data_IF_509124253647
#
_entry.id   IF_509124253647
#
_cell.length_a   1.000
_cell.length_b   1.000
_cell.length_c   1.000
_cell.angle_alpha   90.00
_cell.angle_beta   90.00
_cell.angle_gamma   90.00
#
_symmetry.space_group_name_H-M   'P 1'
#
loop_
_entity.id
_entity.type
_entity.pdbx_description
1 polymer ?
#
# COMPACT_ATOMS: atom_id res chain seq x y z
N UNK A 1 3.80 -57.16 33.54
CA UNK A 1 4.48 -56.35 33.02
C UNK A 1 3.74 -55.65 32.31
N UNK A 2 3.27 -54.48 32.66
CA UNK A 2 2.89 -53.86 31.59
C UNK A 2 3.15 -52.10 32.13
N UNK A 3 4.29 -51.49 31.35
CA UNK A 3 5.04 -50.22 31.53
C UNK A 3 3.95 -49.05 31.11
N UNK A 4 3.82 -48.08 32.24
CA UNK A 4 3.04 -47.25 32.03
C UNK A 4 4.05 -45.64 31.32
N UNK A 5 4.47 -45.33 30.35
CA UNK A 5 5.35 -44.32 30.40
C UNK A 5 4.02 -43.16 30.56
N UNK A 6 5.37 -42.00 31.04
CA UNK A 6 4.26 -41.26 31.57
C UNK A 6 5.10 -40.11 30.87
N UNK A 7 4.50 -39.82 29.82
CA UNK A 7 5.20 -38.26 28.88
C UNK A 7 5.04 -37.80 29.63
N UNK A 8 6.48 -36.77 29.54
CA UNK A 8 6.44 -35.76 30.19
C UNK A 8 6.10 -34.42 29.89
N UNK A 9 5.42 -33.24 30.53
CA UNK A 9 4.99 -32.75 29.34
C UNK A 9 6.03 -31.20 28.57
N UNK A 10 6.54 -30.98 27.87
CA UNK A 10 7.17 -30.44 26.75
C UNK A 10 7.00 -28.99 27.42
N UNK A 11 8.12 -28.83 28.90
CA UNK A 11 8.55 -27.33 29.21
C UNK A 11 9.40 -26.89 27.78
N UNK A 12 8.77 -25.80 27.01
CA UNK A 12 9.23 -24.40 26.56
C UNK A 12 7.72 -23.91 25.29
N UNK A 13 6.83 -24.36 25.15
CA UNK A 13 5.83 -23.60 24.25
C UNK A 13 5.17 -22.44 24.80
N UNK A 14 5.07 -22.48 26.47
CA UNK A 14 4.47 -20.91 26.68
C UNK A 14 4.71 -19.67 26.77
N UNK A 15 6.18 -19.55 26.57
CA UNK A 15 6.84 -17.85 26.41
C UNK A 15 6.42 -17.60 24.54
N UNK A 16 6.58 -18.92 23.67
CA UNK A 16 6.10 -18.83 22.45
C UNK A 16 4.89 -18.71 22.02
N UNK A 17 3.57 -19.31 22.81
CA UNK A 17 2.23 -18.74 22.30
C UNK A 17 2.60 -16.87 22.82
N UNK A 18 3.20 -16.61 24.06
CA UNK A 18 2.53 -15.26 24.66
C UNK A 18 3.46 -14.09 23.80
N UNK A 19 4.32 -14.77 22.63
CA UNK A 19 5.12 -13.88 21.87
C UNK A 19 4.21 -14.04 20.36
N UNK A 20 3.75 -14.86 19.73
CA UNK A 20 2.61 -15.29 18.73
C UNK A 20 1.19 -14.24 19.30
N UNK A 21 0.87 -14.20 20.43
CA UNK A 21 -0.45 -13.31 21.12
C UNK A 21 -0.29 -11.94 20.47
N UNK A 22 1.57 -11.19 21.76
CA UNK A 22 1.91 -10.10 21.19
C UNK A 22 2.02 -9.63 19.36
N UNK A 23 2.08 -10.56 18.51
CA UNK A 23 2.65 -10.42 17.31
C UNK A 23 0.93 -10.02 16.91
N UNK A 24 0.22 -10.84 17.25
CA UNK A 24 -1.19 -11.19 16.38
C UNK A 24 -2.15 -9.85 16.83
N UNK A 25 -1.48 -9.54 18.43
CA UNK A 25 -2.50 -8.38 18.48
C UNK A 25 -1.92 -6.79 17.95
N UNK A 26 -0.93 -6.83 18.05
CA UNK A 26 -0.34 -5.82 16.90
C UNK A 26 -0.48 -5.55 16.34
N UNK A 27 -0.22 -6.60 15.23
CA UNK A 27 -1.44 -6.94 13.64
C UNK A 27 -2.83 -6.43 13.69
N UNK A 28 -3.79 -6.76 15.02
CA UNK A 28 -4.99 -6.32 14.96
C UNK A 28 -4.90 -4.81 15.28
N UNK A 29 -3.71 -4.58 16.22
CA UNK A 29 -4.19 -3.10 16.71
C UNK A 29 -3.52 -1.85 15.52
N UNK A 30 -2.32 -2.80 14.47
CA UNK A 30 -1.99 -1.53 13.56
C UNK A 30 -3.27 -1.65 12.44
N UNK A 31 -3.55 -3.19 11.63
CA UNK A 31 -4.98 -3.31 11.35
C UNK A 31 -5.90 -2.13 10.97
N UNK A 32 -6.08 -2.39 12.47
CA UNK A 32 -7.86 -1.45 13.23
C UNK A 32 -7.50 0.24 13.45
N UNK A 33 -5.99 0.73 13.06
CA UNK A 33 -5.90 2.45 13.38
C UNK A 33 -5.02 2.71 11.97
N UNK A 34 -4.98 1.69 11.35
CA UNK A 34 -4.58 2.29 9.86
C UNK A 34 -5.38 3.49 9.15
N UNK A 35 -4.86 4.68 9.19
CA UNK A 35 -4.93 5.85 8.36
C UNK A 35 -3.53 6.19 8.11
N UNK A 36 -3.17 5.53 7.01
CA UNK A 36 -2.19 5.54 5.95
C UNK A 36 -1.72 4.61 5.19
N UNK A 37 -1.97 4.27 4.28
CA UNK A 37 -1.20 3.54 3.34
C UNK A 37 0.51 3.76 2.79
N UNK A 38 1.03 3.69 3.46
CA UNK A 38 2.44 3.65 3.01
C UNK A 38 3.20 2.48 2.11
N UNK A 39 3.36 3.02 1.22
CA UNK A 39 4.05 1.79 -0.01
C UNK A 39 5.46 2.28 0.28
N UNK A 40 6.05 0.90 0.99
CA UNK A 40 7.94 1.55 0.77
C UNK A 40 7.87 1.33 -0.50
N UNK A 41 8.39 2.77 -0.95
CA UNK A 41 9.37 2.76 -2.38
C UNK A 41 10.63 3.25 -2.34
N UNK A 42 11.66 2.68 -2.92
CA UNK A 42 12.61 2.63 -2.64
C UNK A 42 12.97 3.66 -3.96
N UNK A 43 13.64 4.90 -3.60
CA UNK A 43 14.27 6.06 -4.33
C UNK A 43 14.47 6.64 -5.82
N UNK A 44 13.46 7.72 -6.19
CA UNK A 44 13.56 8.21 -7.17
C UNK A 44 14.10 7.96 -8.57
N UNK A 45 14.97 7.41 -8.88
CA UNK A 45 15.62 6.91 -9.58
C UNK A 45 15.10 5.66 -10.46
N UNK A 46 14.30 4.82 -9.99
CA UNK A 46 13.42 3.83 -10.57
C UNK A 46 12.19 4.08 -10.92
N UNK A 47 11.64 5.05 -10.49
CA UNK A 47 9.82 5.78 -11.10
C UNK A 47 9.92 5.98 -12.24
N UNK A 48 8.90 6.04 -12.90
CA UNK A 48 8.36 6.19 -14.25
C UNK A 48 7.00 6.61 -14.08
N UNK A 49 6.34 7.17 -14.97
CA UNK A 49 4.81 7.42 -14.93
C UNK A 49 4.19 6.84 -15.26
N UNK A 50 4.50 5.51 -16.10
CA UNK A 50 3.75 4.28 -16.05
C UNK A 50 4.12 3.23 -14.59
N UNK A 51 5.39 3.06 -14.55
CA UNK A 51 5.54 2.52 -12.85
C UNK A 51 4.71 3.05 -11.73
N UNK A 52 4.37 3.83 -12.10
CA UNK A 52 3.59 4.38 -10.48
C UNK A 52 1.83 4.23 -10.87
N UNK A 53 1.28 3.81 -12.05
CA UNK A 53 -0.53 3.17 -12.26
C UNK A 53 -0.41 2.29 -11.22
N UNK A 54 0.11 1.27 -10.95
CA UNK A 54 -0.03 0.38 -10.12
C UNK A 54 -0.61 0.81 -8.84
N UNK A 55 0.33 1.56 -8.39
CA UNK A 55 0.30 2.50 -6.74
C UNK A 55 -1.23 2.99 -6.94
N UNK A 56 -1.47 3.99 -7.75
CA UNK A 56 -2.66 4.75 -8.11
C UNK A 56 -3.94 4.05 -8.42
N UNK A 57 -3.81 2.95 -8.92
CA UNK A 57 -4.99 1.81 -9.11
C UNK A 57 -5.11 1.08 -7.87
N UNK A 58 -4.22 0.62 -6.79
CA UNK A 58 -4.18 0.42 -5.51
C UNK A 58 -4.45 1.56 -4.45
N UNK A 59 -4.13 2.42 -4.68
CA UNK A 59 -4.76 3.71 -3.45
C UNK A 59 -6.05 3.99 -3.66
N UNK A 60 -6.08 3.89 -4.73
CA UNK A 60 -7.77 4.32 -5.69
C UNK A 60 -8.70 3.40 -5.06
N UNK A 61 -8.26 1.90 -4.98
CA UNK A 61 -9.55 0.99 -4.56
C UNK A 61 -9.06 0.62 -2.79
N UNK A 62 -7.89 1.19 -2.46
CA UNK A 62 -8.13 1.33 -0.80
C UNK A 62 -8.77 2.29 -0.10
N UNK A 63 -8.84 3.27 -1.06
CA UNK A 63 -9.81 4.12 -0.79
C UNK A 63 -11.37 3.86 -0.07
N UNK A 64 -11.91 4.27 0.73
CA UNK A 64 -12.58 3.93 1.58
C UNK A 64 -14.10 4.81 1.50
N UNK A 65 -13.81 5.68 1.08
CA UNK A 65 -14.68 6.57 0.10
C UNK A 65 -15.78 6.12 -0.66
N UNK A 66 -17.11 6.13 -0.82
CA UNK A 66 -18.02 4.92 -1.05
C UNK A 66 -18.53 6.12 -2.47
N UNK A 67 -18.36 7.28 -1.78
CA UNK A 67 -18.98 8.80 -2.93
C UNK A 67 -17.53 8.77 -4.67
N UNK A 68 -16.59 7.89 -4.22
CA UNK A 68 -15.03 8.71 -5.37
C UNK A 68 -15.14 6.94 -5.89
N UNK A 69 -15.44 7.60 -7.57
CA UNK A 69 -15.42 6.48 -8.81
C UNK A 69 -13.70 5.81 -8.47
N UNK A 70 -13.72 4.78 -8.27
CA UNK A 70 -12.60 4.06 -8.94
C UNK A 70 -11.82 4.06 -9.73
N UNK A 71 -10.01 4.20 -9.97
CA UNK A 71 -9.37 4.49 -11.02
C UNK A 71 -9.15 2.95 -11.16
N UNK A 72 -9.20 2.51 -11.99
CA UNK A 72 -8.82 1.13 -12.49
C UNK A 72 -7.83 0.89 -13.63
N UNK A 73 -6.68 1.94 -14.74
CA UNK A 73 -5.84 2.13 -14.97
C UNK A 73 -6.07 3.87 -15.63
N UNK A 74 -4.56 4.01 -16.28
CA UNK A 74 -4.06 5.27 -16.49
C UNK A 74 -3.71 5.04 -18.14
N UNK A 75 -4.28 6.03 -19.08
CA UNK A 75 -3.89 5.77 -20.46
C UNK A 75 -2.78 7.48 -20.58
N UNK A 76 -2.16 7.29 -21.56
CA UNK A 76 -1.35 7.99 -22.11
C UNK A 76 -0.48 8.76 -20.74
N UNK A 77 -0.29 7.97 -20.05
CA UNK A 77 0.95 8.45 -19.03
C UNK A 77 1.96 9.37 -19.35
N UNK A 78 2.12 10.72 -19.07
CA UNK A 78 3.35 11.38 -19.74
C UNK A 78 3.75 12.20 -18.44
N UNK A 79 5.41 12.20 -18.91
CA UNK A 79 5.61 13.08 -17.48
C UNK A 79 5.85 14.44 -17.33
N UNK A 80 5.53 15.16 -16.36
CA UNK A 80 5.63 16.87 -16.63
C UNK A 80 6.70 17.13 -15.92
N UNK A 81 7.22 16.05 -14.85
CA UNK A 81 8.52 17.06 -14.42
C UNK A 81 8.95 16.05 -13.56
N UNK A 82 10.37 16.04 -13.33
CA UNK A 82 10.96 15.13 -12.54
C UNK A 82 12.53 15.63 -12.17
N UNK A 83 12.10 15.53 -10.82
CA UNK A 83 13.93 15.34 -10.36
C UNK A 83 13.95 14.31 -9.02
N UNK A 84 15.14 14.67 -8.15
CA UNK A 84 15.54 13.89 -7.69
C UNK A 84 15.02 13.22 -6.45
N UNK A 85 14.06 14.10 -5.89
CA UNK A 85 13.17 14.08 -5.01
C UNK A 85 11.41 13.94 -5.38
N UNK A 86 10.85 14.67 -6.48
CA UNK A 86 9.61 14.07 -7.03
C UNK A 86 9.74 13.75 -8.57
N UNK A 87 8.44 13.33 -8.95
CA UNK A 87 8.48 12.68 -10.12
C UNK A 87 6.40 12.97 -10.32
N UNK A 88 6.50 13.51 -11.22
CA UNK A 88 4.78 14.58 -11.94
C UNK A 88 4.43 14.02 -13.27
N UNK A 89 3.15 13.43 -12.80
CA UNK A 89 3.26 13.00 -14.12
C UNK A 89 1.06 13.77 -14.51
N UNK A 90 1.39 12.75 -15.51
CA UNK A 90 -0.56 13.05 -15.74
C UNK A 90 -1.12 11.93 -16.95
N UNK A 91 -2.39 12.17 -17.04
CA UNK A 91 -2.94 10.89 -17.92
C UNK A 91 -4.36 11.19 -18.02
N UNK A 92 -4.95 10.26 -18.38
CA UNK A 92 -6.58 9.87 -18.29
C UNK A 92 -6.48 8.88 -17.84
N UNK A 93 -7.21 9.10 -16.58
CA UNK A 93 -7.52 8.02 -15.86
C UNK A 93 -9.16 7.29 -16.52
N UNK A 94 -8.48 5.78 -16.58
CA UNK A 94 -10.43 4.94 -16.77
C UNK A 94 -10.63 4.56 -15.65
N UNK A 95 -12.31 5.22 -15.26
CA UNK A 95 -13.07 4.70 -13.87
C UNK A 95 -13.52 3.40 -14.15
N UNK A 96 -14.18 2.97 -13.33
CA UNK A 96 -14.65 1.56 -13.08
C UNK A 96 -15.89 1.65 -13.34
N UNK A 97 -16.82 2.94 -13.91
CA UNK A 97 -17.45 3.19 -14.56
C UNK A 97 -17.65 3.42 -15.55
N UNK A 98 -16.66 2.87 -16.24
CA UNK A 98 -16.50 3.38 -17.75
C UNK A 98 -16.74 4.47 -18.48
N UNK A 99 -16.08 5.96 -17.37
CA UNK A 99 -15.33 6.71 -17.78
C UNK A 99 -14.06 7.19 -17.91
N UNK A 100 -13.60 8.16 -18.68
CA UNK A 100 -12.14 8.55 -18.67
C UNK A 100 -12.60 10.00 -18.39
N UNK A 101 -11.18 10.12 -17.60
CA UNK A 101 -10.97 11.26 -16.94
C UNK A 101 -9.86 12.12 -16.74
N UNK A 102 -9.57 13.10 -16.82
CA UNK A 102 -7.63 13.46 -16.80
C UNK A 102 -7.49 13.53 -15.50
N UNK A 103 -6.25 12.93 -14.99
CA UNK A 103 -5.45 13.00 -14.18
C UNK A 103 -3.93 13.03 -14.06
N UNK A 104 -3.84 13.37 -12.63
CA UNK A 104 -2.52 13.96 -12.51
C UNK A 104 -2.12 12.99 -11.32
N UNK A 105 -0.93 13.11 -11.23
CA UNK A 105 -0.40 11.98 -10.08
C UNK A 105 0.81 11.92 -10.06
N UNK A 106 1.56 11.83 -8.52
CA UNK A 106 2.52 12.43 -8.22
C UNK A 106 3.23 11.47 -7.25
N UNK A 107 4.95 11.04 -7.68
CA UNK A 107 5.29 10.38 -6.06
C UNK A 107 6.57 11.59 -5.80
N UNK A 108 6.72 11.46 -4.48
CA UNK A 108 7.85 12.66 -4.00
C UNK A 108 8.07 11.75 -2.66
N UNK A 109 9.64 12.56 -2.47
CA UNK A 109 9.96 11.88 -0.72
C UNK A 109 9.78 13.37 -0.25
N UNK A 110 9.67 12.84 1.38
CA UNK A 110 9.45 13.27 2.48
C UNK A 110 9.44 12.58 3.58
N UNK A 111 10.56 13.03 4.59
CA UNK A 111 11.18 12.38 5.70
C UNK A 111 11.56 10.94 5.44
N UNK A 112 12.37 10.87 4.41
CA UNK A 112 12.75 9.94 4.18
C UNK A 112 11.86 8.45 3.19
N UNK A 113 10.76 9.06 3.61
CA UNK A 113 9.51 7.92 2.75
C UNK A 113 9.08 8.87 1.62
N UNK A 114 8.94 7.61 0.60
CA UNK A 114 7.82 7.70 -0.80
C UNK A 114 6.67 7.81 -0.59
N UNK A 115 6.36 8.76 -1.12
CA UNK A 115 4.74 8.65 -0.86
C UNK A 115 4.09 8.93 -2.36
N UNK A 116 3.26 8.42 -2.78
CA UNK A 116 2.29 8.66 -4.16
C UNK A 116 0.66 9.22 -3.84
N UNK A 117 0.82 10.07 -4.61
CA UNK A 117 -0.66 10.83 -3.87
C UNK A 117 -1.20 10.74 -5.69
N UNK A 118 -2.62 10.92 -5.82
CA UNK A 118 -3.57 11.38 -7.55
C UNK A 118 -4.54 12.27 -6.65
N UNK A 119 -4.91 12.87 -7.98
CA UNK A 119 -5.85 13.71 -8.01
C UNK A 119 -6.66 13.97 -9.70
N UNK A 120 -7.68 14.25 -9.25
CA UNK A 120 -8.48 14.66 -10.21
C UNK A 120 -8.51 15.55 -11.20
N UNK A 121 -8.04 15.78 -12.43
CA UNK A 121 -7.88 17.29 -12.77
C UNK A 121 -9.14 18.21 -13.24
N UNK A 122 -9.68 19.35 -13.23
CA UNK A 122 -10.78 19.89 -13.49
C UNK A 122 -11.05 19.97 -14.95
#
# INVERSE_FOLDING_TARGET
MTESQTETPAANEWPKRIIWAAIIAGAIYAYSNWDSVSVQLFGATAYTCKSLVPDVVKISAENTNAFQVKVVGVIDSKQVSKTDTRLECEGIAMLANGQKAPISYRAYEEGEQWWVVYEAKP
#
